data_IF_643021654213
#
_entry.id   IF_643021654213
#
_cell.length_a   1.000
_cell.length_b   1.000
_cell.length_c   1.000
_cell.angle_alpha   90.00
_cell.angle_beta   90.00
_cell.angle_gamma   90.00
#
_symmetry.space_group_name_H-M   'P 1'
#
loop_
_entity.id
_entity.type
_entity.pdbx_description
1 polymer ?
#
# COMPACT_ATOMS: atom_id res chain seq x y z
N UNK A 1 -18.77 -15.67 -12.99
CA UNK A 1 -18.56 -15.63 -14.07
C UNK A 1 -17.61 -14.78 -14.41
N UNK A 2 -16.52 -14.67 -14.26
CA UNK A 2 -15.16 -13.90 -14.32
C UNK A 2 -15.98 -12.61 -15.93
N UNK A 3 -16.31 -11.22 -15.53
CA UNK A 3 -16.76 -10.95 -16.78
C UNK A 3 -15.21 -10.28 -17.22
N UNK A 4 -15.21 -10.33 -18.39
CA UNK A 4 -13.83 -10.49 -19.21
C UNK A 4 -14.41 -8.77 -20.35
N UNK A 5 -15.27 -7.54 -20.01
CA UNK A 5 -15.85 -6.96 -20.21
C UNK A 5 -14.53 -5.79 -20.38
N UNK A 6 -13.47 -5.67 -19.55
CA UNK A 6 -12.39 -4.98 -19.66
C UNK A 6 -11.32 -5.20 -20.14
N UNK A 7 -11.30 -6.56 -21.35
CA UNK A 7 -10.18 -7.50 -22.53
C UNK A 7 -10.15 -5.84 -23.34
N UNK A 8 -9.92 -4.71 -23.46
CA UNK A 8 -9.46 -3.84 -24.52
C UNK A 8 -8.20 -3.82 -24.66
N UNK A 9 -7.99 -3.56 -25.96
CA UNK A 9 -6.47 -3.60 -26.85
C UNK A 9 -5.63 -2.45 -25.88
N UNK A 10 -6.36 -1.62 -25.38
CA UNK A 10 -5.26 -0.88 -23.99
C UNK A 10 -5.12 -1.15 -22.77
N UNK A 11 -5.93 -2.18 -22.46
CA UNK A 11 -5.28 -3.02 -21.36
C UNK A 11 -4.50 -4.15 -21.68
N UNK A 12 -4.92 -4.64 -22.51
CA UNK A 12 -3.68 -5.69 -22.86
C UNK A 12 -2.47 -5.35 -23.38
N UNK A 13 -2.60 -4.05 -23.70
CA UNK A 13 -0.95 -3.72 -24.28
C UNK A 13 -0.48 -3.48 -22.47
N UNK A 14 -1.04 -2.47 -21.45
CA UNK A 14 -0.63 -1.95 -20.23
C UNK A 14 -0.50 -3.17 -19.37
N UNK A 15 -1.47 -4.50 -19.29
CA UNK A 15 -0.90 -5.24 -18.71
C UNK A 15 0.56 -6.43 -19.31
N UNK A 16 0.88 -6.01 -20.34
CA UNK A 16 2.26 -6.66 -21.06
C UNK A 16 3.19 -5.88 -20.60
N UNK A 17 2.75 -4.31 -20.49
CA UNK A 17 3.89 -3.79 -20.21
C UNK A 17 4.14 -4.04 -18.43
N UNK A 18 2.76 -4.37 -17.60
CA UNK A 18 3.31 -4.56 -16.43
C UNK A 18 3.47 -5.67 -16.05
N UNK A 19 4.13 -6.81 -16.89
CA UNK A 19 4.23 -7.90 -16.73
C UNK A 19 5.69 -7.83 -17.09
N UNK A 20 5.91 -7.11 -18.27
CA UNK A 20 7.72 -7.04 -19.03
C UNK A 20 8.38 -6.16 -17.33
N UNK A 21 7.52 -5.32 -17.25
CA UNK A 21 8.21 -4.55 -16.04
C UNK A 21 8.93 -5.79 -14.76
N UNK A 22 7.43 -5.84 -14.28
CA UNK A 22 7.63 -6.79 -12.96
C UNK A 22 8.94 -8.28 -12.87
N UNK A 23 8.54 -8.36 -14.29
CA UNK A 23 10.04 -9.47 -15.12
C UNK A 23 11.52 -8.68 -14.59
N UNK A 24 11.23 -7.58 -14.89
CA UNK A 24 12.86 -7.01 -15.21
C UNK A 24 12.96 -6.10 -13.50
N UNK A 25 12.43 -6.22 -13.05
CA UNK A 25 12.62 -5.69 -11.62
C UNK A 25 11.51 -6.59 -10.45
N UNK A 26 12.39 -7.95 -10.36
CA UNK A 26 11.48 -8.86 -9.60
C UNK A 26 11.88 -8.63 -7.87
N UNK A 27 12.58 -7.77 -7.43
CA UNK A 27 12.37 -7.55 -6.10
C UNK A 27 12.18 -6.25 -5.37
N UNK A 28 11.07 -5.64 -6.61
CA UNK A 28 10.33 -3.95 -6.06
C UNK A 28 8.31 -4.44 -6.11
N UNK A 29 7.90 -4.17 -5.35
CA UNK A 29 6.76 -3.71 -5.07
C UNK A 29 5.54 -4.39 -6.07
N UNK A 30 4.09 -4.51 -5.69
CA UNK A 30 3.52 -4.39 -6.88
C UNK A 30 2.59 -3.33 -6.82
N UNK A 31 2.93 -1.95 -7.00
CA UNK A 31 2.66 -0.54 -6.88
C UNK A 31 2.80 -0.53 -8.49
N UNK A 32 2.41 1.18 -8.78
CA UNK A 32 2.26 1.08 -10.23
C UNK A 32 4.00 1.58 -9.99
N UNK A 33 4.83 1.42 -11.28
CA UNK A 33 6.05 2.01 -11.66
C UNK A 33 6.23 3.39 -11.27
N UNK A 34 5.20 4.22 -11.43
CA UNK A 34 5.54 5.71 -11.44
C UNK A 34 5.65 5.79 -9.63
N UNK A 35 4.56 4.91 -8.60
CA UNK A 35 4.91 5.20 -7.83
C UNK A 35 5.96 4.76 -6.82
N UNK A 36 6.72 3.59 -7.41
CA UNK A 36 8.50 3.08 -6.98
C UNK A 36 8.61 3.85 -7.22
N UNK A 37 9.38 4.48 -8.15
CA UNK A 37 10.22 5.82 -8.61
C UNK A 37 9.77 7.05 -7.80
N UNK A 38 8.59 7.08 -7.26
CA UNK A 38 8.24 8.07 -6.51
C UNK A 38 8.78 7.52 -5.03
N UNK A 39 8.54 6.42 -4.53
CA UNK A 39 8.34 6.53 -2.90
C UNK A 39 10.38 6.25 -3.74
N UNK A 40 10.93 5.70 -4.32
CA UNK A 40 12.97 5.27 -4.18
C UNK A 40 13.25 6.47 -4.11
N UNK A 41 12.71 8.19 -4.35
CA UNK A 41 13.01 9.42 -3.85
C UNK A 41 12.73 9.98 -2.83
N UNK A 42 12.07 9.41 -2.16
CA UNK A 42 11.20 9.81 -0.69
C UNK A 42 11.32 9.20 0.29
N UNK A 43 12.06 8.10 0.17
CA UNK A 43 12.21 6.97 1.78
C UNK A 43 13.55 6.89 1.59
N UNK A 44 14.12 8.00 2.28
CA UNK A 44 15.36 8.10 2.87
C UNK A 44 15.71 7.30 3.92
N UNK A 45 16.29 6.25 4.50
CA UNK A 45 17.25 6.63 5.79
C UNK A 45 16.02 5.85 6.49
N UNK A 46 16.64 6.24 8.00
CA UNK A 46 16.09 5.63 9.26
C UNK A 46 14.71 6.21 9.88
N UNK A 47 14.11 6.43 9.27
CA UNK A 47 12.43 6.42 9.07
C UNK A 47 11.66 5.34 9.59
N UNK A 48 10.78 5.26 10.31
CA UNK A 48 9.92 4.12 10.54
C UNK A 48 8.87 4.24 10.17
N UNK A 49 8.26 2.80 9.37
CA UNK A 49 7.34 2.44 8.60
C UNK A 49 6.32 1.32 9.17
N UNK A 50 4.97 1.26 8.87
CA UNK A 50 4.32 0.10 9.04
C UNK A 50 3.90 0.10 7.59
N UNK A 51 3.21 -1.40 7.77
CA UNK A 51 2.83 -2.21 5.82
C UNK A 51 1.93 -2.82 6.86
N UNK A 52 0.52 -3.07 5.80
CA UNK A 52 -0.15 -4.34 6.05
C UNK A 52 -0.22 -4.80 4.77
N UNK A 53 -0.16 -6.20 4.56
CA UNK A 53 0.24 -7.20 3.29
C UNK A 53 2.46 -7.17 3.14
N UNK A 54 2.12 -8.46 4.11
CA UNK A 54 3.31 -8.29 3.88
C UNK A 54 4.25 -9.11 2.98
N UNK A 55 5.28 -8.93 2.02
CA UNK A 55 5.50 -9.59 0.71
C UNK A 55 6.43 -8.99 -0.35
N UNK A 56 6.59 -9.08 -1.06
CA UNK A 56 8.10 -8.34 -1.90
C UNK A 56 8.29 -6.97 -1.26
N UNK A 57 7.13 -6.30 -1.38
CA UNK A 57 7.34 -5.09 -0.68
C UNK A 57 8.36 -4.97 0.43
N UNK A 58 7.75 -5.95 1.40
CA UNK A 58 8.78 -5.52 3.20
C UNK A 58 10.15 -5.91 2.79
N UNK A 59 10.61 -6.94 2.01
CA UNK A 59 12.37 -6.58 1.64
C UNK A 59 12.37 -5.23 1.18
N UNK A 60 11.90 -4.76 0.57
CA UNK A 60 12.35 -3.57 -0.65
C UNK A 60 11.76 -2.63 0.11
N UNK A 61 11.02 -2.40 1.38
CA UNK A 61 10.75 -1.21 2.29
C UNK A 61 12.16 -1.35 3.61
N UNK A 62 12.14 -2.49 4.14
CA UNK A 62 13.23 -2.52 5.12
C UNK A 62 14.39 -2.48 4.31
N UNK A 63 15.29 -2.30 2.73
CA UNK A 63 16.09 -1.92 2.60
C UNK A 63 16.32 -0.46 2.67
N UNK A 64 15.13 0.69 2.72
CA UNK A 64 14.89 1.69 2.68
C UNK A 64 14.94 2.25 4.07
N UNK A 65 14.39 1.77 4.73
CA UNK A 65 13.93 2.36 6.21
C UNK A 65 14.69 1.78 7.62
N UNK A 66 14.48 2.65 8.41
CA UNK A 66 15.70 2.41 9.59
C UNK A 66 14.57 1.34 10.63
N UNK A 67 13.28 1.10 10.53
CA UNK A 67 12.43 -0.04 10.98
C UNK A 67 11.22 -0.45 10.70
N UNK A 68 10.73 -1.57 10.08
CA UNK A 68 9.42 -1.75 9.68
C UNK A 68 8.83 -2.57 10.55
N UNK A 69 7.44 -2.31 10.85
CA UNK A 69 6.36 -3.26 11.35
C UNK A 69 5.85 -4.00 9.76
N UNK A 70 5.69 -5.24 9.88
CA UNK A 70 5.13 -5.56 9.12
C UNK A 70 4.01 -6.13 9.03
N UNK A 71 2.40 -6.43 8.49
CA UNK A 71 0.81 -7.35 8.98
C UNK A 71 0.61 -8.21 8.15
N UNK A 72 1.02 -9.43 8.87
CA UNK A 72 0.50 -10.72 7.24
C UNK A 72 -0.70 -11.44 7.87
N UNK A 73 -1.50 -11.78 7.11
CA UNK A 73 -2.79 -12.57 7.67
C UNK A 73 -2.74 -14.10 7.21
N UNK A 74 -1.80 -14.47 6.01
CA UNK A 74 -1.69 -15.91 5.62
C UNK A 74 -0.51 -16.34 6.45
N UNK A 75 -0.50 -17.80 7.30
CA UNK A 75 0.34 -18.05 7.51
C UNK A 75 1.58 -18.76 7.26
N UNK A 76 1.18 -19.13 5.92
CA UNK A 76 2.48 -20.07 4.80
C UNK A 76 3.22 -18.72 4.22
N UNK A 77 2.28 -17.70 3.76
CA UNK A 77 2.67 -16.26 3.25
C UNK A 77 4.16 -15.70 4.49
N UNK A 78 3.44 -15.87 5.28
CA UNK A 78 4.34 -14.81 6.33
C UNK A 78 5.67 -15.68 6.78
N UNK A 79 5.30 -17.23 6.67
CA UNK A 79 6.41 -18.11 6.85
C UNK A 79 7.58 -17.90 5.65
N UNK A 80 7.02 -17.16 4.04
CA UNK A 80 7.86 -17.38 3.47
C UNK A 80 9.13 -15.87 3.40
N UNK A 81 8.02 -14.54 4.04
CA UNK A 81 8.50 -13.52 4.26
C UNK A 81 9.66 -13.63 5.03
N UNK A 82 9.48 -14.13 5.67
CA UNK A 82 10.42 -14.69 7.62
C UNK A 82 11.59 -15.33 7.01
N UNK A 83 11.59 -16.30 6.13
CA UNK A 83 12.46 -17.28 5.35
C UNK A 83 13.56 -15.66 4.97
N UNK A 84 12.60 -15.20 3.82
CA UNK A 84 13.28 -14.47 3.00
C UNK A 84 14.31 -13.44 3.34
N UNK A 85 13.56 -12.83 4.24
CA UNK A 85 14.31 -11.42 5.40
C UNK A 85 14.92 -12.21 5.99
N UNK A 86 15.25 -13.25 6.90
CA UNK A 86 16.86 -14.28 6.82
C UNK A 86 17.47 -14.57 6.08
N UNK A 87 17.20 -14.63 4.92
CA UNK A 87 18.45 -15.30 3.75
C UNK A 87 19.06 -13.60 4.13
N UNK A 88 18.38 -12.72 3.70
CA UNK A 88 18.83 -11.61 3.23
C UNK A 88 19.62 -10.39 4.20
N UNK A 89 19.65 -11.32 5.49
CA UNK A 89 20.35 -10.42 6.78
C UNK A 89 19.26 -9.48 7.02
N UNK A 90 18.03 -9.27 6.84
CA UNK A 90 17.36 -8.31 7.16
C UNK A 90 17.00 -7.79 9.00
N UNK A 91 17.35 -7.44 9.64
CA UNK A 91 16.64 -7.36 10.78
C UNK A 91 15.64 -6.41 11.10
N UNK A 92 15.94 -5.19 10.38
CA UNK A 92 14.92 -4.14 11.15
C UNK A 92 13.31 -3.96 11.04
N UNK A 93 13.17 -5.58 10.58
CA UNK A 93 11.57 -6.02 10.56
C UNK A 93 11.23 -6.95 11.10
N UNK A 94 9.92 -6.23 12.17
CA UNK A 94 9.00 -6.44 13.18
C UNK A 94 7.33 -7.28 11.82
N UNK A 95 8.09 -8.45 11.82
CA UNK A 95 7.08 -9.10 11.29
C UNK A 95 6.33 -9.87 11.72
N UNK A 96 4.68 -9.44 11.96
CA UNK A 96 3.77 -10.32 12.61
C UNK A 96 2.53 -10.67 11.89
N UNK A 97 2.24 -12.09 12.49
CA UNK A 97 0.93 -12.67 11.94
C UNK A 97 0.05 -12.79 12.27
N UNK A 98 -1.00 -11.79 11.88
CA UNK A 98 -2.52 -11.92 12.78
C UNK A 98 -3.67 -12.42 11.40
N UNK A 99 -4.42 -13.78 11.49
CA UNK A 99 -5.04 -14.22 10.32
C UNK A 99 -6.21 -13.07 10.37
N UNK A 100 -6.87 -11.89 11.05
CA UNK A 100 -8.19 -11.20 10.79
C UNK A 100 -8.04 -10.19 11.56
N UNK A 101 -9.19 -9.18 11.53
CA UNK A 101 -9.87 -8.48 12.30
C UNK A 101 -9.79 -9.13 13.52
N UNK A 102 -10.21 -8.27 14.92
CA UNK A 102 -9.80 -6.99 14.88
C UNK A 102 -8.00 -6.43 14.97
N UNK A 103 -7.15 -8.03 15.34
CA UNK A 103 -6.47 -7.93 15.63
C UNK A 103 -4.98 -7.30 14.72
N UNK A 104 -5.44 -7.76 13.41
CA UNK A 104 -4.71 -7.21 12.08
C UNK A 104 -4.92 -5.75 11.85
N UNK A 105 -5.75 -5.05 12.11
CA UNK A 105 -5.90 -3.38 12.03
C UNK A 105 -4.96 -3.05 13.04
N UNK A 106 -5.77 -3.30 14.62
CA UNK A 106 -5.22 -2.91 15.97
C UNK A 106 -3.60 -3.48 16.03
N UNK A 107 -2.71 -3.53 14.75
CA UNK A 107 -1.50 -3.67 15.40
C UNK A 107 -1.01 -1.58 15.41
N UNK A 108 -1.79 -1.20 14.62
CA UNK A 108 -1.67 0.30 14.64
C UNK A 108 -1.62 1.22 15.98
N UNK A 109 -2.47 0.74 16.71
CA UNK A 109 -2.49 1.22 18.20
C UNK A 109 -1.78 0.74 18.91
N UNK A 110 -1.06 -0.30 19.02
CA UNK A 110 0.08 -0.81 19.68
C UNK A 110 1.72 0.36 19.42
N UNK A 111 1.36 1.55 18.46
CA UNK A 111 2.57 1.79 17.45
C UNK A 111 2.19 3.56 18.48
N UNK A 112 3.07 3.86 18.75
CA UNK A 112 3.10 5.40 19.15
C UNK A 112 2.72 5.95 18.40
N UNK A 113 1.54 7.05 18.66
CA UNK A 113 0.94 8.67 17.79
C UNK A 113 2.44 9.29 17.09
N UNK A 114 1.76 9.54 15.55
CA UNK A 114 2.75 10.64 15.18
C UNK A 114 4.34 10.15 15.03
N UNK A 115 4.43 9.18 14.97
CA UNK A 115 5.67 8.29 15.05
C UNK A 115 6.39 7.56 14.04
N UNK A 116 5.27 7.42 13.16
CA UNK A 116 5.54 6.78 11.44
C UNK A 116 5.99 7.75 10.62
N UNK A 117 6.83 7.44 9.54
CA UNK A 117 7.52 8.17 8.39
C UNK A 117 6.49 7.28 7.15
N UNK A 118 6.43 6.36 6.92
CA UNK A 118 6.05 5.73 5.95
C UNK A 118 5.30 4.57 6.37
N UNK A 119 3.63 4.79 5.85
CA UNK A 119 2.82 3.65 5.91
C UNK A 119 2.15 3.05 5.12
N UNK A 120 1.90 1.62 4.69
CA UNK A 120 1.68 0.89 2.90
C UNK A 120 0.13 0.15 3.04
N UNK A 121 -0.82 0.47 2.78
CA UNK A 121 -1.86 -0.61 3.16
C UNK A 121 -1.87 -1.08 1.78
N UNK A 122 -1.88 -2.68 1.74
CA UNK A 122 -2.17 -3.59 0.66
C UNK A 122 -2.20 -4.74 0.99
N UNK A 123 -2.81 -4.86 2.10
CA UNK A 123 -3.32 -6.36 2.59
C UNK A 123 -5.08 -6.66 2.45
N UNK A 124 -5.41 -6.95 3.94
CA UNK A 124 -6.93 -7.00 4.51
C UNK A 124 -7.64 -5.78 4.98
N UNK A 125 -8.89 -5.93 5.00
CA UNK A 125 -9.63 -4.57 5.84
C UNK A 125 -9.19 -3.34 5.70
N UNK A 126 -8.54 -2.88 4.41
CA UNK A 126 -7.62 -1.74 3.76
C UNK A 126 -8.20 -0.38 4.37
N UNK A 127 -9.88 -0.20 4.28
CA UNK A 127 -10.21 0.76 5.13
C UNK A 127 -9.68 0.28 6.41
N UNK A 128 -10.01 0.11 7.00
CA UNK A 128 -10.00 0.04 8.56
C UNK A 128 -8.16 0.42 8.67
N UNK A 129 -7.64 -0.03 8.46
CA UNK A 129 -6.04 0.24 7.97
C UNK A 129 -5.60 1.42 8.05
N UNK A 130 -6.37 1.96 6.65
CA UNK A 130 -6.02 2.95 6.27
C UNK A 130 -6.48 4.51 7.72
N UNK A 131 -8.07 3.95 8.16
CA UNK A 131 -8.13 5.01 9.25
C UNK A 131 -7.17 4.86 10.40
N UNK A 132 -6.97 3.76 10.42
CA UNK A 132 -5.51 3.43 11.58
C UNK A 132 -4.50 4.22 11.15
N UNK A 133 -3.98 4.01 10.34
CA UNK A 133 -3.17 4.70 9.96
C UNK A 133 -2.69 6.74 10.21
N UNK A 134 -3.74 6.52 10.21
CA UNK A 134 -4.16 8.46 10.20
C UNK A 134 -3.49 9.03 11.58
N UNK A 135 -3.71 8.49 12.58
CA UNK A 135 -2.86 9.28 13.96
C UNK A 135 -1.36 8.79 13.92
N UNK A 136 -0.73 8.05 13.49
CA UNK A 136 0.21 7.28 13.98
C UNK A 136 1.45 8.29 12.48
N UNK A 137 1.32 8.78 12.03
CA UNK A 137 2.03 9.23 10.68
C UNK A 137 2.06 11.00 11.67
N UNK A 138 3.67 10.86 10.94
CA UNK A 138 4.05 12.27 11.27
C UNK A 138 3.40 13.42 10.72
N UNK A 139 3.72 14.39 11.04
CA UNK A 139 3.57 16.00 10.20
C UNK A 139 4.81 15.22 8.99
N UNK A 140 4.35 15.86 7.77
CA UNK A 140 5.21 14.98 6.14
C UNK A 140 5.40 13.73 6.15
N UNK A 141 4.70 13.15 7.46
CA UNK A 141 4.53 11.15 6.41
C UNK A 141 4.06 10.90 5.76
N UNK A 142 4.36 9.90 4.88
CA UNK A 142 3.89 9.35 3.70
C UNK A 142 2.89 8.57 4.08
N UNK A 143 1.50 8.25 3.45
CA UNK A 143 0.44 7.12 3.63
C UNK A 143 0.23 7.00 1.72
N UNK A 144 0.15 5.13 1.96
CA UNK A 144 0.20 5.09 0.43
C UNK A 144 -0.89 4.20 0.73
N UNK A 145 -1.95 3.85 -0.47
CA UNK A 145 -2.75 2.71 -0.23
C UNK A 145 -3.11 1.98 -2.06
N UNK A 146 -2.56 0.70 -2.40
CA UNK A 146 -2.39 0.16 -3.48
C UNK A 146 -3.99 -0.24 -3.59
N UNK A 147 -3.90 -0.51 -5.07
CA UNK A 147 -5.17 -0.58 -5.52
C UNK A 147 -6.58 0.61 -5.10
N UNK A 148 -6.36 1.64 -4.83
CA UNK A 148 -7.05 2.82 -4.10
C UNK A 148 -7.78 2.94 -5.11
N UNK A 149 -7.79 2.97 -6.63
CA UNK A 149 -8.98 2.75 -7.39
C UNK A 149 -10.34 2.04 -7.07
N UNK A 150 -10.16 0.79 -6.49
CA UNK A 150 -11.00 0.33 -5.78
C UNK A 150 -11.98 0.57 -5.11
N UNK A 151 -11.49 1.84 -4.07
CA UNK A 151 -12.03 2.02 -2.78
C UNK A 151 -12.71 3.59 -3.25
N UNK A 152 -11.71 4.71 -3.37
CA UNK A 152 -12.22 5.65 -3.72
C UNK A 152 -12.34 6.24 -4.90
N UNK A 153 -13.39 7.12 -5.41
CA UNK A 153 -13.55 7.70 -6.79
C UNK A 153 -12.11 8.31 -7.12
N UNK A 154 -12.15 7.97 -8.24
CA UNK A 154 -11.14 8.39 -9.22
C UNK A 154 -11.50 9.11 -10.98
N UNK A 155 -10.60 9.34 -12.02
CA UNK A 155 -10.58 9.64 -13.04
C UNK A 155 -9.94 8.85 -13.62
N UNK A 156 -9.67 7.49 -13.11
CA UNK A 156 -8.77 6.41 -13.72
C UNK A 156 -9.74 5.89 -14.76
N UNK A 157 -8.95 5.38 -15.66
CA UNK A 157 -9.21 3.99 -16.69
C UNK A 157 -9.33 2.61 -16.53
N UNK A 158 -8.52 2.55 -14.89
CA UNK A 158 -8.51 1.21 -14.36
C UNK A 158 -9.67 0.05 -14.25
N UNK A 159 -9.55 -1.41 -14.60
CA UNK A 159 -10.67 -1.86 -14.59
C UNK A 159 -11.28 -1.92 -12.94
N UNK A 160 -12.80 -1.60 -13.07
CA UNK A 160 -13.18 -1.61 -11.74
C UNK A 160 -12.81 -0.26 -10.69
N UNK A 161 -12.03 0.87 -11.69
CA UNK A 161 -12.29 2.00 -10.52
C UNK A 161 -13.42 3.00 -10.35
N UNK A 162 -13.87 3.28 -9.13
CA UNK A 162 -14.34 4.27 -9.00
C UNK A 162 -14.71 5.28 -9.16
N UNK A 163 -15.88 5.61 -9.86
CA UNK A 163 -16.23 6.86 -10.46
C UNK A 163 -16.92 7.92 -8.98
N UNK A 164 -16.62 9.29 -9.62
CA UNK A 164 -17.36 10.23 -8.37
C UNK A 164 -18.77 10.12 -8.20
N UNK A 165 -19.34 9.48 -9.72
CA UNK A 165 -20.90 9.31 -8.63
C UNK A 165 -20.65 7.79 -8.07
N UNK A 166 -20.09 7.21 -7.90
CA UNK A 166 -20.10 5.92 -6.77
C UNK A 166 -19.60 6.11 -5.81
N UNK A 167 -19.16 7.26 -5.40
CA UNK A 167 -18.84 7.71 -3.76
C UNK A 167 -17.56 6.49 -3.17
N UNK A 168 -16.94 6.72 -2.42
CA UNK A 168 -16.38 5.78 -1.67
C UNK A 168 -16.94 4.35 -1.43
N UNK A 169 -16.46 3.34 -1.58
CA UNK A 169 -16.25 1.82 -1.57
C UNK A 169 -17.12 1.60 0.01
N UNK A 170 -16.75 2.27 1.41
CA UNK A 170 -17.34 1.82 2.01
C UNK A 170 -17.71 3.25 3.27
N UNK A 171 -18.39 3.14 4.66
CA UNK A 171 -18.49 4.63 5.12
C UNK A 171 -17.14 4.81 5.44
N UNK A 172 -15.81 3.63 5.95
CA UNK A 172 -14.84 4.09 6.44
C UNK A 172 -14.11 4.51 5.39
N UNK A 173 -14.19 3.95 4.39
CA UNK A 173 -13.19 4.86 3.32
C UNK A 173 -13.89 6.55 2.85
N UNK A 174 -15.30 6.78 3.36
CA UNK A 174 -15.83 8.03 3.59
C UNK A 174 -14.88 9.08 4.30
N UNK A 175 -15.04 8.40 5.57
CA UNK A 175 -14.41 8.65 6.80
C UNK A 175 -12.72 9.46 6.23
N UNK A 176 -12.46 8.13 5.68
CA UNK A 176 -10.65 8.56 5.79
C UNK A 176 -10.87 10.06 4.73
N UNK A 177 -11.66 9.12 3.04
CA UNK A 177 -11.75 10.65 2.42
C UNK A 177 -11.61 12.02 2.78
N UNK A 178 -13.04 12.37 3.65
CA UNK A 178 -13.00 13.17 4.27
C UNK A 178 -11.67 13.65 5.63
N UNK A 179 -10.91 12.96 5.95
CA UNK A 179 -9.93 13.68 6.52
C UNK A 179 -8.86 13.81 5.64
N UNK A 180 -8.47 12.73 4.64
CA UNK A 180 -6.99 13.39 3.87
C UNK A 180 -7.56 14.13 2.87
N UNK A 181 -8.68 14.60 3.39
CA UNK A 181 -8.89 15.84 2.00
C UNK A 181 -8.50 16.91 1.81
N UNK A 182 -8.04 17.86 2.79
CA UNK A 182 -6.83 18.54 2.54
C UNK A 182 -5.15 18.26 2.34
N UNK A 183 -5.08 16.64 2.67
CA UNK A 183 -3.95 16.42 1.87
C UNK A 183 -3.24 16.21 0.46
N UNK A 184 -1.82 16.68 0.51
CA UNK A 184 -1.45 16.60 -0.95
C UNK A 184 -1.71 15.17 -1.57
N UNK A 185 -2.11 14.93 -2.05
CA UNK A 185 -2.19 13.37 -2.58
C UNK A 185 -1.52 13.44 -4.15
N UNK A 186 -1.32 12.00 -4.21
CA UNK A 186 -0.38 11.64 -5.39
C UNK A 186 -1.05 10.29 -6.05
N UNK A 187 -1.50 10.26 -6.87
CA UNK A 187 -2.26 9.36 -7.79
C UNK A 187 -1.91 9.11 -8.96
N UNK A 188 -1.00 7.39 -8.77
CA UNK A 188 -0.76 7.04 -10.04
C UNK A 188 -1.66 5.73 -10.91
N UNK A 189 -1.35 5.44 -11.92
CA UNK A 189 -2.30 4.54 -12.52
C UNK A 189 -1.11 4.21 -13.80
N UNK A 190 -0.96 2.74 -14.03
CA UNK A 190 -0.47 1.53 -14.94
C UNK A 190 -1.28 1.10 -16.26
N UNK A 191 -2.53 1.77 -15.53
CA UNK A 191 -3.71 1.65 -16.40
C UNK A 191 -4.82 -0.17 -16.34
N UNK A 192 -3.71 -0.60 -15.14
CA UNK A 192 -4.79 -1.79 -14.51
C UNK A 192 -5.04 -2.06 -13.71
N UNK A 193 -3.98 -1.02 -12.62
CA UNK A 193 -4.43 -0.67 -11.42
C UNK A 193 -3.97 0.61 -10.75
N UNK A 194 -4.16 1.06 -9.57
CA UNK A 194 -3.66 2.61 -9.18
C UNK A 194 -3.19 2.32 -7.72
N UNK A 195 -2.20 3.09 -7.49
CA UNK A 195 -1.84 3.76 -6.43
C UNK A 195 -1.50 4.69 -5.99
N UNK A 196 -2.32 5.24 -4.39
CA UNK A 196 -2.08 6.88 -4.11
C UNK A 196 -1.47 6.55 -2.73
N UNK A 197 -0.82 8.08 -3.13
CA UNK A 197 -0.11 8.54 -1.88
C UNK A 197 -1.11 9.90 -0.75
N UNK A 198 -0.72 10.04 0.10
CA UNK A 198 -0.47 10.87 0.57
C UNK A 198 0.27 11.56 1.83
N UNK A 199 0.48 12.81 1.55
CA UNK A 199 1.43 13.58 2.75
C UNK A 199 0.64 14.03 3.71
N UNK A 200 0.64 13.52 4.98
CA UNK A 200 0.42 14.46 5.91
C UNK A 200 0.90 15.79 6.55
N UNK A 201 -0.12 16.85 6.92
CA UNK A 201 0.37 17.99 6.50
C UNK A 201 0.70 18.63 7.78
N UNK A 202 1.55 19.59 7.84
CA UNK A 202 2.58 19.73 9.51
C UNK A 202 1.66 20.16 10.19
#
# INVERSE_FOLDING_TARGET
MRSLRHWTPRYVVNRLRVLAYQRLHPGEPWLTRDMVELLKTRLTGAGRGLEWGAGRSTLWLAARLGSLVSVEHDEAYCRQVQAALEKKGLRNVDLRFHPAEPDYVAVADKLPPARLDFVLVDGQARDLCALAALPRLKPGGLLVVDNSNLYLPCSSYAPHSRRPADGPASEAWGRFAATVKTWECIWTTNGVWDTALWVKPA
#
